data_IF_547928748206
#
_entry.id   IF_547928748206
#
_cell.length_a   1.000
_cell.length_b   1.000
_cell.length_c   1.000
_cell.angle_alpha   90.00
_cell.angle_beta   90.00
_cell.angle_gamma   90.00
#
_symmetry.space_group_name_H-M   'P 1'
#
loop_
_entity.id
_entity.type
_entity.pdbx_description
1 polymer ?
#
# COMPACT_ATOMS: atom_id res chain seq x y z
N UNK A 1 -37.68 49.53 19.87
CA UNK A 1 -38.04 48.54 18.57
C UNK A 1 -37.28 49.34 17.28
N UNK A 2 -35.71 48.88 17.41
CA UNK A 2 -35.34 47.30 16.64
C UNK A 2 -34.05 47.56 16.94
N UNK A 3 -33.26 46.29 17.53
CA UNK A 3 -32.07 46.01 17.90
C UNK A 3 -31.70 45.27 16.58
N UNK A 4 -31.06 45.28 15.70
CA UNK A 4 -30.89 44.38 14.57
C UNK A 4 -29.82 43.32 15.44
N UNK A 5 -30.21 42.35 15.36
CA UNK A 5 -29.00 41.35 15.75
C UNK A 5 -28.30 40.73 14.75
N UNK A 6 -27.35 41.33 14.38
CA UNK A 6 -26.34 41.18 13.80
C UNK A 6 -26.31 39.27 13.19
N UNK A 7 -26.51 38.41 12.33
CA UNK A 7 -26.18 37.31 12.20
C UNK A 7 -24.77 36.39 12.75
N UNK A 8 -24.49 35.58 13.39
CA UNK A 8 -23.65 35.01 13.37
C UNK A 8 -22.71 34.87 12.40
N UNK A 9 -21.63 34.56 11.77
CA UNK A 9 -20.91 34.16 11.16
C UNK A 9 -21.00 32.44 11.19
N UNK A 10 -21.89 32.36 9.89
CA UNK A 10 -21.23 30.76 9.03
C UNK A 10 -20.65 30.62 9.14
N UNK A 11 -19.53 29.81 9.67
CA UNK A 11 -17.94 29.50 9.44
C UNK A 11 -18.66 28.66 8.05
N UNK A 12 -18.10 29.25 6.63
CA UNK A 12 -18.16 28.42 5.26
C UNK A 12 -16.80 27.47 5.45
N UNK A 13 -18.42 25.70 5.83
CA UNK A 13 -17.40 24.53 5.67
C UNK A 13 -16.89 24.75 4.45
N UNK A 14 -15.58 24.78 3.67
CA UNK A 14 -15.39 24.67 2.83
C UNK A 14 -15.41 22.91 1.89
N UNK A 15 -16.79 22.64 1.10
CA UNK A 15 -16.79 21.39 0.58
C UNK A 15 -15.93 20.58 0.50
N UNK A 16 -15.60 18.97 0.75
CA UNK A 16 -14.42 18.34 0.65
C UNK A 16 -14.18 18.39 -1.00
N UNK A 17 -14.51 18.68 -1.38
CA UNK A 17 -14.11 18.80 -3.02
C UNK A 17 -13.58 19.94 -3.84
N UNK A 18 -13.61 21.14 -2.81
CA UNK A 18 -12.82 22.40 -3.18
C UNK A 18 -11.63 22.30 -2.22
N UNK A 19 -11.23 21.34 -1.29
CA UNK A 19 -9.86 21.08 -0.66
C UNK A 19 -8.98 20.26 -1.73
N UNK A 20 -7.52 21.03 -1.79
CA UNK A 20 -6.55 20.37 -2.41
C UNK A 20 -5.31 19.64 -1.33
N UNK A 21 -5.26 18.76 -1.19
CA UNK A 21 -4.40 17.94 -0.81
C UNK A 21 -3.38 17.37 -1.36
N UNK A 22 -1.99 17.35 -1.09
CA UNK A 22 -0.67 16.56 -1.78
C UNK A 22 -0.87 15.36 -1.79
N UNK A 23 -0.62 14.83 -3.72
CA UNK A 23 -0.75 14.00 -3.48
C UNK A 23 0.98 13.77 -4.17
N UNK A 24 1.86 13.34 -3.80
CA UNK A 24 3.73 13.53 -4.36
C UNK A 24 3.36 11.72 -4.50
N UNK A 25 4.68 11.62 -5.71
CA UNK A 25 5.01 10.32 -6.56
C UNK A 25 6.69 10.40 -6.49
N UNK A 26 7.13 9.74 -5.37
CA UNK A 26 8.35 9.31 -5.93
C UNK A 26 9.59 8.10 -6.13
N UNK A 27 9.88 8.77 -7.09
CA UNK A 27 11.05 7.12 -7.59
C UNK A 27 12.39 7.02 -6.94
N UNK A 28 12.53 5.93 -6.18
CA UNK A 28 13.53 5.18 -6.00
C UNK A 28 14.48 4.32 -5.81
N UNK A 29 13.69 3.90 -6.71
CA UNK A 29 14.37 2.46 -7.61
C UNK A 29 15.13 2.73 -8.85
N UNK A 30 16.51 2.45 -8.95
CA UNK A 30 17.90 2.99 -10.07
C UNK A 30 16.90 2.53 -11.30
N UNK A 31 16.06 2.40 -11.58
CA UNK A 31 15.64 2.81 -13.19
C UNK A 31 14.30 3.53 -13.37
N UNK A 32 14.00 4.29 -13.95
CA UNK A 32 12.48 4.82 -15.01
C UNK A 32 11.36 3.70 -14.73
N UNK A 33 10.77 4.43 -14.01
CA UNK A 33 9.19 3.95 -13.59
C UNK A 33 8.30 5.16 -14.56
N UNK A 34 6.91 4.31 -14.81
CA UNK A 34 6.17 5.28 -15.14
C UNK A 34 4.81 5.05 -13.96
N UNK A 35 4.73 5.70 -13.26
CA UNK A 35 3.33 5.99 -12.61
C UNK A 35 2.14 5.53 -12.68
N UNK A 36 1.10 5.28 -12.24
CA UNK A 36 -0.18 5.45 -12.84
C UNK A 36 -1.32 5.68 -11.41
N UNK A 37 -2.18 6.88 -12.06
CA UNK A 37 -3.33 6.86 -10.75
C UNK A 37 -4.58 7.09 -11.53
N UNK A 38 -5.54 5.98 -11.09
CA UNK A 38 -7.26 6.12 -11.14
C UNK A 38 -7.88 6.51 -10.41
N UNK A 39 -8.33 7.69 -10.69
CA UNK A 39 -9.37 8.37 -9.54
C UNK A 39 -10.72 7.44 -9.91
N UNK A 40 -11.24 6.80 -8.54
CA UNK A 40 -12.63 6.97 -8.69
C UNK A 40 -13.91 7.73 -8.06
N UNK A 41 -13.50 8.68 -7.40
CA UNK A 41 -14.57 9.62 -6.76
C UNK A 41 -13.44 10.71 -6.84
N UNK A 42 -13.98 11.91 -6.79
CA UNK A 42 -13.30 13.34 -6.41
C UNK A 42 -12.69 13.81 -7.37
N UNK A 43 -11.83 14.98 -7.11
CA UNK A 43 -11.04 15.39 -8.21
C UNK A 43 -9.87 14.50 -7.98
N UNK A 44 -9.42 14.57 -9.45
CA UNK A 44 -8.21 13.38 -9.58
C UNK A 44 -7.16 14.46 -9.44
N UNK A 45 -5.96 13.75 -9.62
CA UNK A 45 -4.46 15.04 -9.96
C UNK A 45 -4.61 15.23 -11.72
N UNK A 46 -3.76 16.22 -12.08
CA UNK A 46 -3.72 16.87 -13.18
C UNK A 46 -3.03 15.54 -14.50
N UNK A 47 -2.09 15.10 -13.76
CA UNK A 47 -2.20 13.62 -14.98
C UNK A 47 -2.31 12.41 -14.22
N UNK A 48 -3.15 11.67 -14.41
CA UNK A 48 -3.01 9.93 -14.56
C UNK A 48 -2.07 8.94 -14.58
N UNK A 49 -1.48 9.42 -15.32
CA UNK A 49 0.46 8.64 -15.63
C UNK A 49 1.47 9.51 -16.24
N UNK A 50 2.63 9.41 -16.08
CA UNK A 50 4.06 9.77 -16.51
C UNK A 50 5.05 8.90 -16.17
N UNK A 51 5.97 9.52 -16.73
CA UNK A 51 7.68 8.81 -16.41
C UNK A 51 8.31 9.69 -15.64
N UNK A 52 8.77 8.70 -14.55
CA UNK A 52 9.25 9.30 -13.03
C UNK A 52 10.86 8.45 -13.23
N UNK A 53 12.23 9.62 -13.26
CA UNK A 53 13.90 9.16 -13.34
C UNK A 53 13.40 8.88 -11.66
N UNK A 54 15.24 7.96 -11.80
CA UNK A 54 15.63 7.79 -10.39
C UNK A 54 15.47 8.79 -9.74
N UNK A 55 15.08 9.18 -8.61
CA UNK A 55 15.41 10.14 -7.32
C UNK A 55 14.56 11.50 -8.33
N UNK A 56 13.36 10.90 -8.72
CA UNK A 56 12.52 12.55 -8.90
C UNK A 56 11.38 12.41 -8.29
N UNK A 57 10.77 13.02 -7.54
CA UNK A 57 8.99 13.48 -7.23
C UNK A 57 8.72 14.59 -7.97
N UNK A 58 7.46 13.62 -8.23
CA UNK A 58 6.21 14.42 -9.10
C UNK A 58 5.54 14.83 -8.09
N UNK A 59 5.52 16.10 -7.61
CA UNK A 59 4.28 16.84 -6.93
C UNK A 59 2.66 17.07 -7.70
N UNK A 60 1.77 16.39 -7.02
CA UNK A 60 0.12 16.75 -7.76
C UNK A 60 -0.67 16.98 -6.81
N UNK A 61 -2.07 17.31 -6.77
CA UNK A 61 -3.34 17.12 -5.98
C UNK A 61 -4.41 16.66 -6.07
N UNK A 62 -5.21 16.66 -5.05
CA UNK A 62 -6.53 15.89 -5.32
C UNK A 62 -7.31 16.21 -4.49
N UNK A 63 -8.65 16.26 -4.55
CA UNK A 63 -9.64 16.79 -3.58
C UNK A 63 -9.69 15.72 -2.22
N UNK A 64 -10.51 16.54 -1.16
CA UNK A 64 -10.57 16.23 -0.35
C UNK A 64 -11.80 15.22 -0.07
N UNK A 65 -12.47 15.03 -0.66
CA UNK A 65 -13.38 13.45 -1.42
C UNK A 65 -12.91 12.75 -2.44
N UNK A 66 -11.28 12.78 -2.18
CA UNK A 66 -10.96 12.08 -3.37
C UNK A 66 -10.58 10.04 -3.06
N UNK A 67 -11.00 9.42 -3.79
CA UNK A 67 -10.93 7.58 -4.13
C UNK A 67 -10.13 7.44 -4.80
N UNK A 68 -8.74 6.35 -4.40
CA UNK A 68 -8.28 6.05 -5.49
C UNK A 68 -6.83 5.41 -5.46
N UNK A 69 -6.42 5.43 -6.72
CA UNK A 69 -5.33 4.36 -6.68
C UNK A 69 -4.09 4.72 -7.32
N UNK A 70 -2.88 4.40 -6.77
CA UNK A 70 -1.57 5.08 -7.30
C UNK A 70 -0.46 3.54 -7.20
N UNK A 71 -0.33 3.49 -8.63
CA UNK A 71 0.98 2.21 -8.75
C UNK A 71 1.92 2.33 -9.38
N UNK A 72 2.86 1.89 -9.95
CA UNK A 72 3.63 1.70 -10.61
C UNK A 72 3.62 0.69 -11.65
N UNK A 73 4.46 1.57 -12.92
CA UNK A 73 4.45 0.67 -14.50
C UNK A 73 6.04 0.07 -14.53
N UNK A 74 6.17 -1.20 -14.78
CA UNK A 74 7.76 -0.94 -15.31
C UNK A 74 8.02 -1.47 -16.73
N UNK A 75 9.45 -0.73 -17.48
CA UNK A 75 9.81 -1.35 -18.91
C UNK A 75 8.81 -1.10 -19.91
N UNK A 76 8.49 0.27 -19.84
CA UNK A 76 7.60 0.84 -20.72
C UNK A 76 7.79 1.43 -21.87
N UNK A 77 7.01 1.22 -22.83
CA UNK A 77 7.65 2.15 -24.26
C UNK A 77 6.86 2.94 -24.91
N UNK A 78 6.63 4.27 -24.82
CA UNK A 78 5.46 4.78 -25.25
C UNK A 78 5.99 5.62 -26.47
N UNK A 79 5.14 5.61 -27.49
CA UNK A 79 5.44 6.74 -28.90
C UNK A 79 5.26 8.16 -28.35
N UNK A 80 5.75 8.95 -29.21
CA UNK A 80 5.31 10.42 -28.62
C UNK A 80 3.94 10.90 -28.71
N UNK A 81 2.72 9.64 -28.98
CA UNK A 81 1.63 9.83 -28.81
C UNK A 81 0.94 10.24 -27.68
N UNK A 82 2.20 8.97 -26.93
CA UNK A 82 1.81 8.48 -25.90
C UNK A 82 0.36 7.20 -25.69
N UNK A 83 0.08 6.75 -26.77
CA UNK A 83 -0.45 5.44 -26.70
C UNK A 83 0.47 4.73 -27.78
N UNK A 84 0.21 3.09 -27.13
CA UNK A 84 0.60 2.07 -27.58
C UNK A 84 2.07 2.00 -27.51
N UNK A 85 2.74 0.80 -27.77
CA UNK A 85 3.89 0.27 -27.53
C UNK A 85 4.55 1.56 -29.07
N UNK A 86 5.72 1.77 -28.48
CA UNK A 86 6.72 2.54 -29.18
C UNK A 86 6.75 1.58 -30.95
N UNK A 87 7.13 0.41 -30.45
CA UNK A 87 7.07 -0.54 -31.60
C UNK A 87 6.53 -0.81 -32.89
N UNK A 88 5.42 -0.14 -32.90
CA UNK A 88 4.26 0.10 -33.84
C UNK A 88 3.42 -1.47 -33.80
N UNK A 89 3.95 -2.41 -33.01
CA UNK A 89 3.47 -3.80 -33.20
C UNK A 89 2.35 -3.97 -32.11
N UNK A 90 1.58 -4.98 -32.61
CA UNK A 90 0.45 -5.48 -31.21
C UNK A 90 1.11 -5.46 -29.73
N UNK A 91 0.72 -5.55 -28.98
CA UNK A 91 1.49 -5.71 -27.23
C UNK A 91 0.86 -4.77 -26.63
N UNK A 92 1.67 -5.03 -25.35
CA UNK A 92 1.65 -4.24 -23.75
C UNK A 92 2.77 -3.09 -24.09
N UNK A 93 2.37 -1.74 -23.47
CA UNK A 93 3.32 -0.93 -23.52
C UNK A 93 4.11 -0.81 -22.56
N UNK A 94 3.64 -1.95 -21.57
CA UNK A 94 4.41 -1.66 -20.51
C UNK A 94 4.31 -3.44 -20.07
N UNK A 95 5.61 -3.96 -19.22
CA UNK A 95 5.94 -5.36 -18.76
C UNK A 95 5.04 -5.61 -17.80
N UNK A 96 4.80 -4.65 -16.69
CA UNK A 96 3.73 -4.23 -15.23
C UNK A 96 2.93 -3.68 -15.49
N UNK A 97 1.92 -3.45 -14.53
CA UNK A 97 1.16 -2.87 -14.19
C UNK A 97 0.94 -1.99 -15.54
N UNK A 98 0.63 -2.35 -16.90
CA UNK A 98 0.05 -1.70 -17.84
C UNK A 98 -1.30 -1.60 -17.91
N UNK A 99 -2.41 -0.39 -18.43
CA UNK A 99 -2.94 0.56 -18.62
C UNK A 99 -3.95 0.45 -19.58
N UNK A 100 -3.74 -0.13 -20.73
CA UNK A 100 -4.22 -0.78 -21.86
C UNK A 100 -2.98 0.56 -22.83
N UNK A 101 -2.04 0.23 -22.61
CA UNK A 101 -1.10 0.79 -23.64
C UNK A 101 -1.21 2.45 -23.80
N UNK A 102 -1.91 3.12 -22.74
CA UNK A 102 -1.76 4.29 -21.94
C UNK A 102 -0.58 5.06 -21.43
N UNK A 103 -0.06 5.44 -21.72
CA UNK A 103 0.77 6.85 -20.35
C UNK A 103 0.07 7.26 -19.73
N UNK A 104 -1.04 8.41 -20.30
CA UNK A 104 -2.45 8.72 -18.80
C UNK A 104 -2.95 7.62 -18.94
N UNK A 105 -3.11 6.65 -17.73
CA UNK A 105 -4.11 5.60 -17.99
C UNK A 105 -5.99 6.10 -17.75
N UNK A 106 -6.76 5.52 -18.76
CA UNK A 106 -7.87 6.25 -18.51
C UNK A 106 -8.34 4.89 -17.34
N UNK A 107 -7.64 3.51 -16.91
CA UNK A 107 -8.81 2.93 -16.35
C UNK A 107 -7.61 1.93 -15.53
N UNK A 108 -7.80 1.57 -14.75
CA UNK A 108 -7.26 -0.09 -13.81
C UNK A 108 -5.52 -0.11 -14.48
N UNK A 109 -4.83 -0.88 -14.26
CA UNK A 109 -3.76 -1.14 -14.50
C UNK A 109 -3.99 -3.10 -14.39
N UNK A 110 -2.95 -3.50 -15.08
CA UNK A 110 -2.90 -5.33 -15.50
C UNK A 110 -2.05 -5.55 -14.02
N UNK A 111 -2.47 -6.95 -13.82
CA UNK A 111 -1.93 -7.54 -12.65
C UNK A 111 -0.72 -7.96 -13.24
N UNK A 112 0.37 -8.18 -13.01
CA UNK A 112 0.64 -7.84 -11.08
C UNK A 112 1.09 -6.54 -11.03
N UNK A 113 0.39 -5.69 -10.19
CA UNK A 113 0.79 -4.62 -9.34
C UNK A 113 0.72 -4.01 -7.86
N UNK A 114 1.51 -3.92 -7.44
CA UNK A 114 1.47 -3.35 -5.70
C UNK A 114 0.89 -1.91 -6.43
N UNK A 115 -0.33 -2.03 -4.81
CA UNK A 115 -1.15 -0.93 -5.02
C UNK A 115 -0.95 0.29 -3.76
N UNK A 116 -1.16 1.38 -4.09
CA UNK A 116 -1.25 2.35 -2.52
C UNK A 116 -3.15 2.72 -3.23
N UNK A 117 -3.52 2.98 -1.67
CA UNK A 117 -5.10 2.66 -2.04
C UNK A 117 -5.50 3.89 -1.07
N UNK A 118 -6.56 4.88 -1.38
CA UNK A 118 -6.93 5.89 -0.62
C UNK A 118 -7.99 6.04 -0.72
N UNK A 119 -9.15 6.15 0.59
CA UNK A 119 -10.31 6.64 0.76
C UNK A 119 -10.13 8.05 1.56
N UNK A 120 -10.25 9.05 0.82
CA UNK A 120 -10.90 10.21 2.05
C UNK A 120 -12.56 10.73 1.94
N UNK A 121 -12.59 10.03 3.23
CA UNK A 121 -14.00 9.98 3.60
C UNK A 121 -14.42 11.17 4.69
N UNK A 122 -15.26 11.88 3.38
CA UNK A 122 -15.92 13.40 4.19
C UNK A 122 -16.92 13.30 4.93
N UNK A 123 -17.69 11.82 5.22
CA UNK A 123 -19.05 11.81 5.85
C UNK A 123 -18.31 11.38 7.42
N UNK A 124 -17.25 10.58 7.56
CA UNK A 124 -16.31 9.94 9.23
C UNK A 124 -15.15 11.19 9.37
N UNK A 125 -15.18 12.16 7.96
CA UNK A 125 -14.01 12.94 8.15
C UNK A 125 -12.54 12.07 9.06
N UNK A 126 -12.37 10.87 7.96
CA UNK A 126 -11.51 9.97 8.43
C UNK A 126 -10.81 9.56 6.95
N UNK A 127 -9.83 9.39 6.84
CA UNK A 127 -9.09 8.59 5.77
C UNK A 127 -8.63 7.38 5.69
N UNK A 128 -9.35 6.54 4.57
CA UNK A 128 -8.62 4.94 5.10
C UNK A 128 -7.23 4.82 3.40
N UNK A 129 -6.24 4.48 4.35
CA UNK A 129 -5.57 3.89 2.97
C UNK A 129 -4.93 2.60 3.68
N UNK A 130 -3.70 1.99 2.41
CA UNK A 130 -2.81 0.94 2.39
C UNK A 130 -2.28 0.53 1.19
N UNK A 131 -1.24 -0.43 1.56
CA UNK A 131 -0.54 -1.00 0.53
C UNK A 131 -1.41 -2.40 0.14
N UNK A 132 -2.44 -2.59 -1.37
CA UNK A 132 -2.18 -3.68 -1.26
C UNK A 132 -1.50 -4.82 -2.34
N UNK A 133 -1.81 -5.76 -2.29
CA UNK A 133 -1.43 -6.89 -3.21
C UNK A 133 -1.66 -7.79 -3.87
N UNK A 134 -3.31 -7.71 -3.35
CA UNK A 134 -4.62 -8.15 -3.52
C UNK A 134 -4.44 -8.43 -5.59
N UNK A 135 -4.39 -7.28 -6.25
CA UNK A 135 -3.71 -7.06 -7.76
C UNK A 135 -2.13 -7.48 -7.77
N UNK A 136 -1.51 -8.73 -6.94
CA UNK A 136 0.32 -8.93 -7.20
C UNK A 136 0.83 -7.97 -6.33
N UNK A 137 2.08 -8.09 -6.98
CA UNK A 137 3.00 -7.61 -6.41
C UNK A 137 4.38 -7.12 -7.68
N UNK A 138 4.39 -5.86 -7.94
CA UNK A 138 5.57 -5.54 -8.89
C UNK A 138 6.54 -5.02 -8.79
N UNK A 139 6.22 -3.60 -7.56
CA UNK A 139 7.37 -2.82 -6.94
C UNK A 139 7.10 -2.80 -5.61
N UNK A 140 8.15 -2.52 -4.81
CA UNK A 140 8.30 -2.03 -3.23
C UNK A 140 7.44 -0.72 -3.21
N UNK A 141 6.74 -0.62 -2.62
CA UNK A 141 5.82 0.65 -2.27
C UNK A 141 6.29 0.59 -0.83
N UNK A 142 6.20 2.31 -0.45
CA UNK A 142 5.62 2.73 0.76
C UNK A 142 5.17 4.38 0.63
N UNK A 143 4.20 4.48 1.88
CA UNK A 143 3.67 5.26 1.85
C UNK A 143 4.04 6.41 3.09
N UNK A 144 3.75 7.93 2.75
CA UNK A 144 4.21 8.62 3.68
C UNK A 144 2.94 10.02 3.52
N UNK A 145 2.31 9.87 5.01
CA UNK A 145 1.11 10.65 5.57
C UNK A 145 2.21 11.95 5.48
N UNK A 146 1.33 13.22 5.39
CA UNK A 146 1.59 14.26 5.00
C UNK A 146 1.79 15.25 6.23
N UNK A 147 0.65 14.81 6.93
CA UNK A 147 -0.01 15.22 8.35
C UNK A 147 0.82 16.31 8.93
N UNK A 148 2.50 15.98 8.82
CA UNK A 148 3.11 17.15 9.50
C UNK A 148 3.21 18.18 8.54
N UNK A 149 2.70 18.44 7.36
CA UNK A 149 2.67 19.57 6.54
C UNK A 149 1.14 20.02 6.44
N UNK A 150 0.29 19.43 6.99
CA UNK A 150 -0.88 20.17 7.19
C UNK A 150 -1.00 21.52 7.31
N UNK A 151 -0.82 22.09 8.35
CA UNK A 151 -0.95 23.55 9.02
C UNK A 151 -1.65 22.93 10.07
N UNK A 152 -2.44 21.76 10.49
CA UNK A 152 -2.88 21.77 11.63
C UNK A 152 -2.45 20.72 12.59
N UNK A 153 -2.01 21.61 14.07
CA UNK A 153 -1.22 21.18 15.09
C UNK A 153 -1.12 19.85 15.80
N UNK A 154 -3.19 19.79 15.28
CA UNK A 154 -3.51 18.37 15.87
C UNK A 154 -3.08 17.23 14.91
N UNK A 155 -3.24 17.71 13.84
CA UNK A 155 -2.61 16.37 12.81
C UNK A 155 -0.56 16.32 12.93
N UNK A 156 -0.41 17.19 12.67
CA UNK A 156 1.42 17.65 13.46
C UNK A 156 1.84 16.72 13.99
N UNK A 157 1.24 16.68 14.98
CA UNK A 157 1.54 16.13 16.95
C UNK A 157 1.18 14.43 16.32
N UNK A 158 0.71 13.69 15.00
CA UNK A 158 0.39 12.57 14.71
C UNK A 158 1.64 11.93 14.40
N UNK A 159 2.35 11.07 15.24
CA UNK A 159 3.63 10.82 15.26
C UNK A 159 3.62 9.55 13.78
N UNK A 160 4.48 9.52 12.89
CA UNK A 160 4.66 9.15 11.68
C UNK A 160 4.95 7.82 11.61
N UNK A 161 5.52 7.15 12.64
CA UNK A 161 5.82 5.96 12.84
C UNK A 161 4.69 5.08 13.01
N UNK A 162 3.48 5.93 13.12
CA UNK A 162 2.13 5.07 13.19
C UNK A 162 1.61 5.16 11.86
N UNK A 163 1.66 5.50 10.82
CA UNK A 163 0.72 6.22 9.60
C UNK A 163 1.65 5.72 8.22
N UNK A 164 3.14 5.70 8.51
CA UNK A 164 3.66 5.05 7.22
C UNK A 164 4.19 3.94 6.82
N UNK A 165 3.27 3.38 6.15
CA UNK A 165 3.41 1.76 5.88
C UNK A 165 4.74 1.53 5.16
N UNK A 166 4.79 0.54 5.36
CA UNK A 166 6.25 -0.08 3.80
C UNK A 166 5.97 -1.43 3.46
N UNK A 167 5.92 -1.82 2.12
CA UNK A 167 6.16 -3.13 1.79
C UNK A 167 7.16 -3.20 1.00
N UNK A 168 7.82 -4.45 0.76
CA UNK A 168 9.50 -4.70 0.48
C UNK A 168 9.75 -6.00 0.14
N UNK A 169 8.87 -6.20 -1.14
CA UNK A 169 9.01 -8.05 -1.17
C UNK A 169 9.94 -8.22 -2.38
N UNK A 170 11.10 -7.09 -2.63
CA UNK A 170 12.08 -8.05 -2.86
C UNK A 170 13.59 -7.70 -2.72
N UNK A 171 14.33 -8.69 -2.88
CA UNK A 171 15.16 -9.17 -2.15
C UNK A 171 16.41 -8.04 -1.93
N UNK A 172 17.19 -7.90 -3.16
CA UNK A 172 17.93 -7.03 -3.62
C UNK A 172 17.93 -5.54 -2.56
N UNK A 173 16.34 -4.75 -2.23
CA UNK A 173 16.23 -3.91 -1.39
C UNK A 173 15.97 -4.17 0.15
N UNK A 174 16.01 -5.42 0.67
CA UNK A 174 15.57 -5.87 2.14
C UNK A 174 16.92 -5.73 2.39
N UNK A 175 16.79 -4.87 3.64
CA UNK A 175 18.33 -4.76 4.40
C UNK A 175 17.91 -5.94 5.82
N UNK A 176 19.13 -6.18 6.04
CA UNK A 176 19.24 -7.16 6.83
C UNK A 176 18.41 -7.13 8.36
N UNK A 177 18.24 -8.54 8.59
CA UNK A 177 17.65 -8.26 10.16
C UNK A 177 18.31 -7.45 11.47
N UNK A 178 17.53 -6.74 11.90
CA UNK A 178 18.61 -5.93 13.21
C UNK A 178 18.69 -4.43 12.79
N UNK A 179 18.82 -4.28 10.79
CA UNK A 179 19.25 -3.08 10.48
C UNK A 179 17.91 -1.82 10.97
N UNK A 180 18.57 -0.74 11.03
CA UNK A 180 17.51 0.52 11.19
C UNK A 180 16.83 0.69 10.05
N UNK A 181 15.81 1.37 10.13
CA UNK A 181 14.73 2.13 9.06
C UNK A 181 15.88 2.61 7.46
N UNK A 182 15.49 1.89 6.84
CA UNK A 182 16.21 2.31 5.13
C UNK A 182 16.36 3.66 4.84
N UNK A 183 16.99 3.88 3.68
CA UNK A 183 17.17 5.42 3.48
C UNK A 183 15.88 6.59 2.74
N UNK A 184 15.13 5.98 2.48
CA UNK A 184 13.83 6.38 2.39
C UNK A 184 13.59 6.77 4.00
N UNK A 185 13.83 7.38 4.58
CA UNK A 185 13.32 8.01 6.25
C UNK A 185 11.66 8.55 6.12
N UNK A 186 10.90 7.39 6.44
CA UNK A 186 9.65 7.51 6.11
C UNK A 186 8.95 8.42 7.32
N UNK A 187 9.40 9.47 7.39
CA UNK A 187 9.22 10.72 8.23
C UNK A 187 9.68 10.01 9.63
N UNK A 188 10.22 9.04 9.94
CA UNK A 188 10.56 8.36 11.14
C UNK A 188 12.23 8.71 11.31
N UNK A 189 12.74 8.26 12.97
CA UNK A 189 13.65 9.43 13.11
C UNK A 189 14.40 8.07 14.65
N UNK A 190 15.23 8.51 15.77
CA UNK A 190 15.41 8.44 16.47
C UNK A 190 14.34 8.08 17.69
N UNK A 191 13.70 9.30 17.63
CA UNK A 191 12.57 9.68 18.79
C UNK A 191 11.42 8.77 17.91
N UNK A 192 10.94 8.50 16.76
CA UNK A 192 9.75 7.92 16.67
C UNK A 192 10.19 6.68 15.54
N UNK A 193 10.94 5.52 15.88
CA UNK A 193 11.28 4.28 15.23
C UNK A 193 10.35 3.92 14.57
N UNK A 194 10.41 3.45 13.48
CA UNK A 194 9.30 2.32 12.53
C UNK A 194 9.54 1.13 13.20
N UNK A 195 8.05 0.67 13.98
CA UNK A 195 7.86 -1.22 13.66
C UNK A 195 8.40 -1.58 12.44
N UNK A 196 9.52 -2.02 12.29
CA UNK A 196 9.91 -3.02 11.24
C UNK A 196 9.81 -4.26 11.62
N UNK A 197 8.85 -5.18 10.48
CA UNK A 197 9.42 -6.61 10.30
C UNK A 197 10.60 -7.18 10.75
N UNK A 198 10.72 -8.03 11.54
CA UNK A 198 12.53 -8.36 12.03
C UNK A 198 12.29 -10.69 11.48
N UNK A 199 10.91 -11.05 10.90
CA UNK A 199 11.46 -12.68 11.00
C UNK A 199 11.65 -12.95 9.17
N UNK A 200 11.82 -11.99 8.41
CA UNK A 200 11.63 -12.73 6.74
C UNK A 200 13.20 -12.56 6.70
N UNK A 201 13.73 -13.24 5.77
CA UNK A 201 15.17 -13.66 5.87
C UNK A 201 15.48 -12.77 4.19
N UNK A 202 16.25 -12.38 3.43
CA UNK A 202 16.67 -12.50 1.84
C UNK A 202 16.24 -13.77 1.24
N UNK A 203 16.95 -14.79 1.72
CA UNK A 203 16.23 -16.45 1.46
C UNK A 203 15.00 -16.65 1.03
N UNK A 204 13.97 -16.11 2.12
CA UNK A 204 12.37 -15.69 1.98
C UNK A 204 12.06 -15.28 1.10
N UNK A 205 12.36 -13.62 0.99
CA UNK A 205 11.95 -12.67 0.12
C UNK A 205 12.68 -13.19 -1.11
N UNK A 206 13.62 -13.78 -1.57
CA UNK A 206 14.07 -14.11 -3.44
C UNK A 206 12.96 -15.71 -3.52
N UNK A 207 12.39 -16.32 -2.74
CA UNK A 207 11.63 -17.43 -2.62
C UNK A 207 9.96 -16.89 -2.76
N UNK A 208 9.53 -16.20 -1.99
CA UNK A 208 8.11 -16.24 -1.37
C UNK A 208 6.96 -16.23 -2.48
N UNK A 209 7.27 -16.02 -3.94
CA UNK A 209 6.68 -15.56 -5.01
C UNK A 209 6.21 -17.50 -5.71
N UNK A 210 5.32 -17.93 -5.05
CA UNK A 210 4.68 -19.30 -5.70
C UNK A 210 5.52 -19.30 -7.41
N UNK A 211 5.67 -20.21 -7.67
CA UNK A 211 6.46 -20.71 -9.16
C UNK A 211 5.18 -20.53 -9.68
N UNK A 212 4.20 -20.96 -9.89
CA UNK A 212 3.20 -20.59 -11.06
C UNK A 212 2.53 -19.53 -11.06
N UNK A 213 2.81 -18.12 -10.19
CA UNK A 213 2.70 -17.09 -10.14
C UNK A 213 3.64 -16.21 -10.29
N UNK A 214 4.89 -16.63 -10.53
CA UNK A 214 6.20 -15.77 -11.26
C UNK A 214 5.63 -15.00 -12.51
N UNK A 215 5.79 -14.30 -12.96
CA UNK A 215 5.51 -13.73 -14.51
C UNK A 215 6.67 -13.97 -15.69
N UNK A 216 8.04 -14.35 -14.88
CA UNK A 216 8.72 -15.26 -15.68
C UNK A 216 9.26 -16.14 -14.85
N UNK A 217 8.69 -17.79 -14.75
CA UNK A 217 9.54 -18.65 -14.20
C UNK A 217 10.33 -19.21 -15.05
N UNK A 218 11.56 -19.61 -14.61
CA UNK A 218 12.56 -20.49 -14.61
C UNK A 218 12.01 -21.13 -15.79
N UNK A 219 12.96 -21.59 -16.95
CA UNK A 219 12.76 -22.69 -18.10
C UNK A 219 12.91 -24.05 -17.23
N UNK A 220 11.97 -24.63 -17.40
CA UNK A 220 12.58 -26.03 -16.85
C UNK A 220 13.30 -26.95 -17.24
N UNK A 221 14.26 -27.46 -16.54
CA UNK A 221 15.12 -28.36 -16.71
C UNK A 221 14.53 -29.79 -17.99
N UNK A 222 15.34 -30.43 -18.29
CA UNK A 222 14.66 -31.33 -19.79
C UNK A 222 13.53 -32.24 -19.34
N UNK A 223 13.15 -32.70 -20.43
CA UNK A 223 12.42 -34.12 -20.26
C UNK A 223 10.98 -33.84 -19.20
N UNK A 224 10.81 -32.97 -19.26
CA UNK A 224 9.13 -33.05 -18.48
C UNK A 224 8.76 -33.37 -17.10
N UNK A 225 10.09 -33.46 -16.55
CA UNK A 225 10.07 -33.40 -15.06
C UNK A 225 10.28 -32.75 -14.56
N UNK A 226 9.33 -32.15 -13.56
CA UNK A 226 9.24 -31.34 -12.33
C UNK A 226 10.21 -31.16 -11.44
N UNK A 227 11.32 -30.55 -11.12
CA UNK A 227 12.31 -30.78 -10.38
C UNK A 227 11.43 -30.11 -9.14
N UNK A 228 10.96 -31.30 -8.18
CA UNK A 228 10.70 -30.85 -6.89
C UNK A 228 11.70 -29.96 -6.07
N UNK A 229 11.05 -29.06 -4.85
CA UNK A 229 12.24 -28.25 -4.16
C UNK A 229 13.56 -27.85 -3.77
N UNK A 230 14.17 -29.11 -4.44
CA UNK A 230 15.63 -28.93 -4.19
C UNK A 230 16.88 -28.94 -5.00
N UNK A 231 16.11 -28.85 -6.75
CA UNK A 231 17.17 -28.71 -7.14
C UNK A 231 17.45 -27.03 -7.04
N UNK A 232 18.87 -26.38 -6.64
CA UNK A 232 19.11 -25.56 -6.95
C UNK A 232 18.75 -24.30 -8.11
N UNK A 233 17.79 -24.07 -8.48
CA UNK A 233 17.66 -23.38 -9.61
C UNK A 233 17.41 -21.92 -9.17
N UNK A 234 18.53 -21.12 -9.57
CA UNK A 234 18.56 -19.93 -8.83
C UNK A 234 17.37 -19.50 -9.57
N UNK A 235 16.66 -18.30 -8.26
CA UNK A 235 15.42 -17.80 -8.98
C UNK A 235 16.20 -16.21 -9.11
N UNK A 236 15.39 -15.41 -10.35
CA UNK A 236 15.79 -14.42 -10.65
C UNK A 236 15.88 -13.60 -9.32
N UNK A 237 16.71 -12.40 -9.40
CA UNK A 237 17.09 -11.51 -7.87
C UNK A 237 15.31 -10.76 -8.57
N UNK A 238 14.46 -10.38 -9.00
CA UNK A 238 13.75 -9.77 -9.13
C UNK A 238 12.04 -10.62 -10.20
N UNK A 239 11.51 -10.98 -9.80
CA UNK A 239 9.87 -11.38 -10.05
C UNK A 239 9.03 -10.57 -10.01
N UNK A 240 8.44 -10.06 -10.86
CA UNK A 240 6.71 -9.92 -10.62
C UNK A 240 6.05 -11.10 -10.24
N UNK A 241 5.21 -10.63 -9.45
CA UNK A 241 3.95 -11.99 -9.06
C UNK A 241 2.93 -11.87 -8.97
N UNK A 242 2.08 -12.84 -9.64
CA UNK A 242 1.05 -12.10 -10.02
C UNK A 242 -0.19 -13.10 -8.51
N UNK A 243 -1.00 -12.40 -8.23
CA UNK A 243 -2.39 -13.01 -7.17
C UNK A 243 -2.80 -14.41 -7.82
N UNK A 244 -3.21 -15.18 -6.54
CA UNK A 244 -3.83 -16.03 -7.09
C UNK A 244 -4.97 -15.65 -7.90
N UNK A 245 -6.20 -14.69 -7.38
CA UNK A 245 -6.94 -14.49 -8.33
C UNK A 245 -6.62 -13.76 -9.56
N UNK A 246 -5.38 -13.49 -9.69
CA UNK A 246 -5.37 -12.77 -11.00
C UNK A 246 -4.68 -13.73 -11.95
N UNK A 247 -4.35 -14.71 -11.32
CA UNK A 247 -4.05 -15.95 -12.18
C UNK A 247 -4.41 -17.09 -12.60
N UNK A 248 -5.55 -17.26 -11.70
CA UNK A 248 -6.61 -18.54 -11.78
C UNK A 248 -7.89 -17.43 -12.47
N UNK A 249 -8.45 -16.65 -11.51
CA UNK A 249 -10.07 -15.64 -12.22
C UNK A 249 -10.73 -16.98 -11.32
N UNK A 250 -10.33 -17.34 -10.54
CA UNK A 250 -11.50 -17.84 -9.75
C UNK A 250 -12.17 -17.75 -8.48
N UNK A 251 -13.43 -17.84 -8.18
CA UNK A 251 -14.36 -17.49 -7.04
C UNK A 251 -13.43 -17.48 -5.68
N UNK A 252 -12.90 -18.35 -5.53
CA UNK A 252 -12.10 -18.36 -4.17
C UNK A 252 -11.47 -17.50 -4.28
N UNK A 253 -10.65 -17.49 -5.10
CA UNK A 253 -9.08 -16.45 -4.90
C UNK A 253 -9.62 -14.78 -5.20
N UNK A 254 -10.62 -14.76 -5.68
CA UNK A 254 -10.98 -13.53 -6.41
C UNK A 254 -12.13 -12.84 -5.07
N UNK A 255 -12.57 -14.03 -4.41
CA UNK A 255 -13.62 -13.78 -3.09
C UNK A 255 -14.86 -13.11 -3.90
N UNK A 256 -15.61 -13.77 -5.23
CA UNK A 256 -16.55 -13.72 -5.55
C UNK A 256 -18.03 -14.73 -5.11
N UNK A 257 -18.34 -14.91 -6.01
CA UNK A 257 -20.12 -15.90 -6.18
C UNK A 257 -19.75 -16.38 -4.60
N UNK A 258 -20.09 -17.26 -4.48
CA UNK A 258 -20.21 -18.29 -3.24
C UNK A 258 -19.25 -17.84 -2.04
N UNK A 259 -17.91 -17.26 -2.85
CA UNK A 259 -16.75 -16.38 -1.60
C UNK A 259 -16.89 -15.57 -0.91
N UNK A 260 -18.20 -14.77 -0.96
CA UNK A 260 -18.37 -13.23 -1.32
C UNK A 260 -18.37 -12.66 -0.03
N UNK A 261 -18.30 -13.35 1.28
CA UNK A 261 -17.92 -13.05 2.31
C UNK A 261 -16.52 -13.79 2.84
N UNK A 262 -16.68 -12.73 4.25
CA UNK A 262 -14.97 -12.87 5.14
C UNK A 262 -15.31 -14.60 5.64
N UNK A 263 -16.05 -15.04 6.23
CA UNK A 263 -16.51 -16.35 6.38
C UNK A 263 -16.24 -17.52 5.21
N UNK A 264 -16.50 -17.05 4.15
CA UNK A 264 -16.32 -17.96 3.15
C UNK A 264 -15.01 -18.14 2.01
N UNK A 265 -14.54 -16.97 2.28
CA UNK A 265 -13.34 -16.97 1.35
C UNK A 265 -12.05 -16.59 2.33
N UNK A 266 -11.43 -17.92 2.03
CA UNK A 266 -10.32 -18.23 2.95
C UNK A 266 -8.61 -17.65 2.24
N UNK A 267 -7.83 -17.56 2.85
CA UNK A 267 -6.65 -17.24 2.27
C UNK A 267 -6.05 -18.26 1.43
N UNK A 268 -5.26 -17.70 0.37
CA UNK A 268 -4.63 -18.77 -0.66
C UNK A 268 -3.29 -18.62 0.16
N UNK A 269 -2.32 -19.96 -0.77
CA UNK A 269 -0.92 -19.44 0.04
C UNK A 269 -0.22 -18.82 -0.42
N UNK A 270 -0.39 -18.10 -2.05
CA UNK A 270 -0.05 -16.83 -2.30
C UNK A 270 -0.58 -15.28 -1.03
N UNK A 271 -1.44 -15.18 -0.72
CA UNK A 271 -1.78 -14.52 0.43
C UNK A 271 -1.51 -14.80 1.53
N UNK A 272 -1.07 -16.11 2.07
CA UNK A 272 -0.17 -16.28 3.41
C UNK A 272 1.30 -15.72 3.21
N UNK A 273 1.65 -16.00 2.01
CA UNK A 273 3.18 -15.65 1.61
C UNK A 273 3.00 -14.22 1.82
N UNK A 274 2.16 -13.54 0.69
CA UNK A 274 2.30 -12.23 0.83
C UNK A 274 2.27 -11.52 1.87
N UNK A 275 1.01 -11.93 2.73
CA UNK A 275 1.28 -11.35 4.38
C UNK A 275 2.39 -11.86 5.40
N UNK A 276 3.53 -12.69 5.11
CA UNK A 276 4.65 -12.87 5.73
C UNK A 276 5.42 -11.57 5.45
N UNK A 277 5.50 -11.03 3.67
CA UNK A 277 6.28 -10.39 3.36
C UNK A 277 6.06 -8.99 3.47
N UNK A 278 4.58 -8.45 3.63
CA UNK A 278 3.88 -7.38 4.04
C UNK A 278 3.00 -7.72 4.85
N UNK A 279 3.28 -7.49 6.02
CA UNK A 279 2.36 -7.09 7.42
C UNK A 279 1.02 -6.81 7.08
N UNK A 280 1.71 -4.97 7.19
CA UNK A 280 0.78 -4.16 7.18
C UNK A 280 -0.02 -3.90 5.82
N UNK A 281 -0.05 -5.19 4.64
CA UNK A 281 -0.33 -4.82 3.42
C UNK A 281 -1.65 -5.72 3.65
N UNK A 282 -2.36 -5.52 2.27
CA UNK A 282 -3.50 -6.59 2.04
C UNK A 282 -2.90 -7.61 1.36
N UNK A 283 -3.48 -9.17 1.14
CA UNK A 283 -2.87 -10.14 0.87
C UNK A 283 -4.25 -10.90 0.19
N UNK A 284 -5.17 -10.57 0.48
CA UNK A 284 -6.91 -10.94 -0.66
C UNK A 284 -7.75 -10.20 -0.35
N UNK A 285 -8.70 -10.26 -1.20
CA UNK A 285 -10.04 -9.11 -0.67
C UNK A 285 -10.23 -8.49 0.84
N UNK A 286 -10.24 -10.05 1.56
CA UNK A 286 -10.96 -10.02 3.26
C UNK A 286 -9.97 -9.89 4.00
N UNK A 287 -8.58 -9.46 4.17
CA UNK A 287 -7.89 -8.79 4.53
C UNK A 287 -7.39 -7.39 5.73
N UNK A 288 -8.49 -7.04 5.91
CA UNK A 288 -9.07 -5.83 6.28
C UNK A 288 -8.09 -5.50 7.86
N UNK A 289 -8.75 -6.16 8.82
CA UNK A 289 -8.20 -6.28 10.21
C UNK A 289 -6.97 -5.89 10.57
N UNK A 290 -5.41 -6.24 9.07
CA UNK A 290 -4.64 -6.03 9.52
C UNK A 290 -4.01 -5.77 8.48
N UNK A 291 -4.47 -4.88 7.52
CA UNK A 291 -4.10 -4.26 6.72
C UNK A 291 -4.51 -2.31 6.07
N UNK A 292 -5.77 -2.10 6.82
CA UNK A 292 -6.26 -0.47 7.02
C UNK A 292 -5.98 -0.11 7.82
N UNK A 293 -5.36 1.31 7.30
CA UNK A 293 -4.90 2.27 8.10
C UNK A 293 -5.97 3.23 8.08
N UNK A 294 -6.21 4.03 9.22
CA UNK A 294 -7.65 5.29 9.87
C UNK A 294 -6.27 5.98 10.13
N UNK A 295 -7.23 7.22 9.41
CA UNK A 295 -6.02 8.35 10.68
C UNK A 295 -7.22 9.66 10.30
N UNK A 296 -7.19 11.02 10.68
CA UNK A 296 -8.07 11.94 10.51
C UNK A 296 -7.70 12.36 9.33
N UNK A 297 -8.53 12.85 8.74
CA UNK A 297 -8.53 13.25 7.33
C UNK A 297 -7.72 14.93 7.57
N UNK A 298 -6.80 15.01 6.55
CA UNK A 298 -6.15 16.24 6.22
C UNK A 298 -4.42 15.97 5.95
N UNK A 299 -3.70 16.46 5.35
CA UNK A 299 -2.45 16.53 5.25
C UNK A 299 -1.69 16.15 3.43
N UNK A 300 -2.60 15.06 2.93
CA UNK A 300 -2.29 14.27 2.18
C UNK A 300 -1.44 13.37 1.90
N UNK A 301 -0.73 12.95 0.93
CA UNK A 301 0.29 11.59 1.38
C UNK A 301 1.43 11.87 0.00
N UNK A 302 2.48 11.00 0.02
CA UNK A 302 3.47 10.98 -0.88
C UNK A 302 3.78 9.11 -0.87
N UNK A 303 3.40 8.56 -1.88
CA UNK A 303 3.96 7.18 -2.37
C UNK A 303 5.30 6.90 -3.05
N UNK A 304 5.91 6.45 -2.25
CA UNK A 304 7.81 6.29 -2.46
C UNK A 304 8.05 4.56 -3.41
N UNK A 305 7.78 4.52 -4.62
CA UNK A 305 8.39 3.34 -4.78
C UNK A 305 9.93 3.03 -5.01
N UNK A 306 9.88 1.59 -4.31
CA UNK A 306 11.20 1.17 -4.23
C UNK A 306 12.28 1.23 -3.12
N UNK A 307 11.93 1.79 -2.11
CA UNK A 307 12.27 1.96 -0.57
C UNK A 307 12.72 0.85 -0.46
N UNK A 308 14.36 1.25 0.19
CA UNK A 308 15.23 0.36 0.63
C UNK A 308 14.68 0.07 2.04
N UNK A 309 15.20 -0.80 2.83
CA UNK A 309 14.95 -1.43 4.00
C UNK A 309 13.89 -2.61 4.78
N UNK A 310 13.10 -2.56 5.46
CA UNK A 310 12.47 -3.61 5.64
C UNK A 310 11.11 -3.63 5.94
N UNK A 311 9.76 -4.29 5.35
CA UNK A 311 8.91 -3.94 5.07
C UNK A 311 8.16 -3.77 7.26
N UNK A 312 6.82 -2.93 7.11
CA UNK A 312 6.59 -2.36 8.24
C UNK A 312 5.69 -3.88 9.02
N UNK A 313 5.27 -3.33 9.68
CA UNK A 313 4.28 -3.73 11.01
C UNK A 313 3.61 -3.22 12.30
N UNK A 314 3.24 -2.05 11.77
CA UNK A 314 2.71 -0.87 12.61
C UNK A 314 1.17 -1.34 12.71
N UNK A 315 0.66 -1.89 12.12
CA UNK A 315 -0.75 -2.62 12.32
C UNK A 315 -0.54 -3.34 13.79
N UNK A 316 -0.10 -4.35 13.55
CA UNK A 316 0.23 -5.16 14.55
C UNK A 316 1.14 -4.30 16.28
N UNK A 317 2.08 -3.67 16.23
CA UNK A 317 2.37 -2.69 17.03
C UNK A 317 1.46 -1.85 17.62
N UNK A 318 0.69 -0.82 16.91
CA UNK A 318 0.21 0.21 17.28
C UNK A 318 -1.27 0.12 16.84
N UNK A 319 -1.83 -0.43 16.43
CA UNK A 319 -3.52 -1.05 15.87
C UNK A 319 -4.19 0.09 16.88
N UNK A 320 -4.16 -0.35 18.25
CA UNK A 320 -4.81 0.18 19.15
C UNK A 320 -4.58 2.06 19.33
N UNK A 321 -3.44 2.05 18.83
CA UNK A 321 -3.13 4.44 19.06
C UNK A 321 -3.85 4.26 18.06
N UNK A 322 -4.02 3.87 16.71
CA UNK A 322 -4.59 4.29 15.76
C UNK A 322 -6.01 4.42 15.58
N UNK A 323 -6.28 3.35 16.12
CA UNK A 323 -7.91 3.33 16.42
C UNK A 323 -8.83 4.44 17.58
N UNK A 324 -7.71 4.83 18.33
CA UNK A 324 -7.93 5.55 19.51
C UNK A 324 -7.56 6.87 18.73
N UNK A 325 -6.91 7.40 17.46
CA UNK A 325 -6.89 8.80 16.98
C UNK A 325 -7.76 8.90 15.82
N UNK A 326 -8.06 7.88 15.25
CA UNK A 326 -9.27 7.46 14.18
C UNK A 326 -10.55 8.38 15.19
N UNK A 327 -10.69 7.89 16.22
CA UNK A 327 -12.01 8.13 17.14
C UNK A 327 -11.76 9.82 17.63
N UNK A 328 -10.89 10.20 18.36
CA UNK A 328 -10.31 11.59 18.98
C UNK A 328 -10.12 12.97 17.58
N UNK A 329 -9.62 12.12 16.86
CA UNK A 329 -8.80 13.24 15.86
C UNK A 329 -7.59 13.88 16.50
N UNK A 330 -6.80 13.03 17.17
CA UNK A 330 -5.66 13.73 17.77
C UNK A 330 -4.53 12.46 18.24
N UNK A 331 -3.51 12.50 18.61
CA UNK A 331 -2.43 11.67 19.41
C UNK A 331 -2.24 12.51 20.54
N UNK A 332 -2.66 11.23 21.78
CA UNK A 332 -2.80 11.97 23.09
C UNK A 332 -1.39 11.87 23.83
N UNK A 333 -1.15 12.75 24.51
CA UNK A 333 0.45 12.39 25.13
C UNK A 333 0.78 10.92 25.45
N UNK A 334 -0.20 9.81 25.85
CA UNK A 334 0.19 8.35 26.12
C UNK A 334 0.49 7.98 24.77
N UNK A 335 -0.37 8.45 23.55
CA UNK A 335 -0.04 7.62 22.69
C UNK A 335 1.55 7.98 21.67
N UNK A 336 1.62 9.61 21.70
CA UNK A 336 2.99 9.95 21.51
C UNK A 336 4.17 9.10 22.52
N UNK A 337 3.95 8.94 23.78
CA UNK A 337 5.13 8.48 24.80
C UNK A 337 5.18 6.76 24.08
N UNK A 338 4.07 6.30 23.43
CA UNK A 338 4.31 4.77 23.45
C UNK A 338 4.80 4.64 22.28
N UNK A 339 4.27 5.97 21.30
CA UNK A 339 5.28 5.64 19.94
C UNK A 339 7.39 6.02 20.31
N UNK A 340 6.97 6.31 21.20
CA UNK A 340 8.59 6.78 21.35
C UNK A 340 9.35 5.38 21.83
N UNK A 341 8.57 4.74 22.28
CA UNK A 341 8.84 3.37 23.34
C UNK A 341 9.77 2.38 22.59
N UNK A 342 10.62 2.56 22.37
CA UNK A 342 11.41 1.48 21.78
C UNK A 342 11.45 -0.01 21.96
N UNK A 343 11.53 -0.04 23.41
CA UNK A 343 11.51 -1.43 24.53
C UNK A 343 9.92 -2.11 23.97
N UNK A 344 8.95 -0.96 23.64
CA UNK A 344 7.55 -1.40 23.37
C UNK A 344 7.41 -2.12 22.31
N UNK A 345 7.93 -0.97 21.50
CA UNK A 345 7.99 -1.85 19.70
C UNK A 345 8.84 -3.10 19.75
N UNK A 346 9.79 -3.09 20.38
CA UNK A 346 10.35 -4.35 20.30
C UNK A 346 10.03 -5.79 20.77
N UNK A 347 9.24 -5.68 22.01
CA UNK A 347 8.52 -6.36 22.61
C UNK A 347 7.58 -7.21 21.45
N UNK A 348 6.74 -6.06 21.28
CA UNK A 348 5.52 -6.31 20.15
C UNK A 348 5.99 -7.22 18.91
N UNK A 349 7.20 -6.63 18.17
CA UNK A 349 7.54 -7.99 16.96
C UNK A 349 8.13 -8.70 17.28
N UNK A 350 8.51 -9.54 18.86
CA UNK A 350 9.05 -10.50 19.10
C UNK A 350 7.63 -11.56 19.32
N UNK A 351 6.88 -10.66 20.68
CA UNK A 351 5.56 -11.36 20.54
C UNK A 351 5.21 -12.27 19.53
N UNK A 352 4.55 -11.16 18.38
CA UNK A 352 4.37 -11.31 16.77
C UNK A 352 4.72 -12.78 16.60
N UNK A 353 6.72 -12.62 16.78
CA UNK A 353 7.16 -14.24 15.76
C UNK A 353 6.39 -15.36 16.74
N UNK A 354 6.53 -15.35 18.13
CA UNK A 354 6.09 -16.49 18.51
C UNK A 354 4.68 -16.42 18.57
N UNK A 355 3.59 -15.60 18.45
CA UNK A 355 1.96 -16.07 18.36
C UNK A 355 1.62 -16.89 17.38
N UNK A 356 2.46 -17.05 15.95
CA UNK A 356 2.15 -17.57 14.86
C UNK A 356 1.03 -19.30 14.70
N UNK A 357 0.77 -19.38 16.17
CA UNK A 357 -0.24 -20.27 16.31
C UNK A 357 -1.45 -20.40 17.52
N UNK A 358 -2.15 -19.07 17.69
CA UNK A 358 -3.60 -19.11 18.64
C UNK A 358 -3.97 -17.99 17.77
N UNK A 359 -5.18 -17.92 17.19
CA UNK A 359 -6.29 -17.45 16.85
C UNK A 359 -7.21 -17.29 17.76
N UNK A 360 -7.44 -15.90 18.34
CA UNK A 360 -8.44 -15.41 19.84
C UNK A 360 -9.03 -15.53 19.17
N UNK A 361 -10.70 -16.12 19.88
CA UNK A 361 -11.54 -15.81 19.85
C UNK A 361 -11.90 -15.03 21.05
N UNK A 362 -11.68 -13.58 20.27
CA UNK A 362 -13.16 -12.71 20.59
C UNK A 362 -12.80 -11.55 20.21
N UNK A 363 -13.69 -10.96 19.02
CA UNK A 363 -14.54 -10.08 19.63
C UNK A 363 -15.60 -10.19 18.61
N UNK A 364 -16.71 -10.85 18.66
CA UNK A 364 -17.75 -10.38 17.67
C UNK A 364 -18.29 -9.11 18.44
N UNK A 365 -18.37 -8.11 17.07
CA UNK A 365 -19.49 -7.34 16.76
C UNK A 365 -18.60 -5.86 16.18
N UNK A 366 -18.86 -5.74 14.98
CA UNK A 366 -18.86 -4.66 13.97
C UNK A 366 -18.47 -4.94 12.41
N UNK A 367 -19.43 -6.28 12.35
CA UNK A 367 -19.78 -6.64 10.12
C UNK A 367 -20.93 -5.63 9.97
N UNK A 368 -20.94 -4.25 9.56
CA UNK A 368 -22.46 -3.89 8.62
C UNK A 368 -21.47 -2.51 8.53
N UNK A 369 -21.00 -2.84 7.27
CA UNK A 369 -20.88 -1.36 5.73
C UNK A 369 -19.25 -1.65 5.46
N UNK A 370 -18.74 -2.34 4.57
CA UNK A 370 -17.53 -1.88 3.57
C UNK A 370 -17.35 -3.58 2.20
N UNK A 371 -18.98 -3.87 1.85
CA UNK A 371 -19.02 -4.63 0.76
C UNK A 371 -20.05 -4.26 -0.34
N UNK A 372 -18.86 -3.19 -0.61
CA UNK A 372 -19.41 -2.58 -2.36
C UNK A 372 -18.19 -2.03 -3.03
N UNK A 373 -16.72 -2.58 -2.95
CA UNK A 373 -15.81 -2.36 -3.82
C UNK A 373 -14.55 -3.36 -4.76
N UNK A 374 -16.16 -3.65 -5.17
CA UNK A 374 -15.06 -4.88 -6.70
C UNK A 374 -15.93 -4.49 -7.49
N UNK A 375 -15.95 -3.69 -8.42
CA UNK A 375 -16.21 -3.21 -9.56
C UNK A 375 -15.64 -1.97 -10.16
#
# INVERSE_FOLDING_TARGET
>A
MSSALVPAEASLQVHPRDINLPLRVTNNCNEPIWPAILTQNGRGPASSGFVLQPGDTNPQTVSGDWRGRVWGRTNCSFPGSGSGPSSGSGGVACTTGDCGSFLQCPGAGQAPATLAEFTYSSDTYQTFYDISLVDGYNLPVGIISLLSQSGNSTLEDIPPNLTNPVCIGTSSLLAPVGAPAGNADFGSNSTFPLPLDQTVTPSFIQSWCPWPLQLNPPQKPGDGVYPYPDDNIQRPIFNPCLSACAKWNKDQYCCTGSHNTPATCSPSDYSTQAKRVCPDAYSYAYDDQTSTFIIPQGGGFEVVFCPSGRSTNILATFGDQLRQIAQTGHASRDIVNTAQNITYIREKNVAIRCGGHSGSRLELVLGLLMVAWLS
#
